data_IF_391886323483
#
_entry.id   IF_391886323483
#
_cell.length_a   1.000
_cell.length_b   1.000
_cell.length_c   1.000
_cell.angle_alpha   90.00
_cell.angle_beta   90.00
_cell.angle_gamma   90.00
#
_symmetry.space_group_name_H-M   'P 1'
#
loop_
_entity.id
_entity.type
_entity.pdbx_description
1 polymer ?
#
# COMPACT_ATOMS: atom_id res chain seq x y z
N UNK A 1 -20.91 -21.26 -5.94
CA UNK A 1 -21.48 -21.48 -4.91
C UNK A 1 -20.52 -21.07 -3.88
N UNK A 2 -21.52 -19.98 -3.09
CA UNK A 2 -20.73 -19.12 -2.19
C UNK A 2 -21.59 -18.88 -1.30
N UNK A 3 -22.57 -20.01 -0.85
CA UNK A 3 -23.10 -20.04 0.44
C UNK A 3 -22.74 -20.68 1.59
N UNK A 4 -22.06 -19.70 2.78
CA UNK A 4 -22.12 -19.87 4.15
C UNK A 4 -21.15 -18.91 4.59
N UNK A 5 -20.38 -18.09 4.29
CA UNK A 5 -20.09 -17.22 4.71
C UNK A 5 -20.81 -16.29 6.08
N UNK A 6 -20.66 -17.08 7.04
CA UNK A 6 -21.59 -16.52 8.21
C UNK A 6 -20.85 -14.92 8.17
N UNK A 7 -21.73 -13.88 8.39
CA UNK A 7 -21.50 -12.53 8.35
C UNK A 7 -21.73 -12.27 9.99
N UNK A 8 -20.11 -12.05 11.12
CA UNK A 8 -19.83 -11.85 12.08
C UNK A 8 -20.94 -11.07 13.09
N UNK A 9 -21.47 -9.84 11.88
CA UNK A 9 -21.94 -8.80 13.03
C UNK A 9 -23.40 -9.24 12.87
N UNK A 10 -24.26 -10.61 12.38
CA UNK A 10 -24.89 -10.83 12.58
C UNK A 10 -25.50 -11.91 13.29
N UNK A 11 -24.48 -12.63 13.21
CA UNK A 11 -24.54 -14.12 14.66
C UNK A 11 -24.18 -13.92 15.62
N UNK A 12 -24.60 -13.92 16.93
CA UNK A 12 -23.89 -12.98 18.42
C UNK A 12 -23.12 -14.09 18.76
N UNK A 13 -22.24 -13.79 19.60
CA UNK A 13 -20.86 -14.71 19.89
C UNK A 13 -21.31 -16.01 20.88
N UNK A 14 -22.48 -16.18 21.35
CA UNK A 14 -22.88 -16.83 22.06
C UNK A 14 -23.75 -18.49 21.12
N UNK A 15 -23.87 -18.33 20.04
CA UNK A 15 -24.22 -19.31 18.88
C UNK A 15 -22.78 -20.10 18.69
N UNK A 16 -21.80 -19.18 18.60
CA UNK A 16 -20.53 -19.59 18.04
C UNK A 16 -19.57 -20.30 19.46
N UNK A 17 -20.10 -20.39 20.47
CA UNK A 17 -19.21 -20.70 21.73
C UNK A 17 -19.75 -22.10 21.60
N UNK A 18 -21.03 -22.67 21.28
CA UNK A 18 -21.61 -23.89 22.74
C UNK A 18 -20.81 -25.11 21.50
N UNK A 19 -20.48 -25.02 20.61
CA UNK A 19 -20.23 -26.01 19.93
C UNK A 19 -18.98 -26.67 18.60
N UNK A 20 -17.64 -25.79 19.53
CA UNK A 20 -16.67 -26.08 18.52
C UNK A 20 -15.16 -25.78 19.32
N UNK A 21 -14.38 -26.65 18.27
CA UNK A 21 -12.58 -26.31 18.96
C UNK A 21 -12.34 -25.14 18.78
N UNK A 22 -11.27 -24.50 19.27
CA UNK A 22 -10.89 -23.09 19.53
C UNK A 22 -11.53 -21.90 18.12
N UNK A 23 -12.69 -21.41 18.60
CA UNK A 23 -12.77 -20.98 16.83
C UNK A 23 -12.43 -19.78 16.25
N UNK A 24 -12.04 -20.38 15.02
CA UNK A 24 -11.11 -18.98 14.10
C UNK A 24 -11.58 -17.62 14.63
N UNK A 25 -12.71 -17.59 15.22
CA UNK A 25 -12.92 -16.50 16.29
C UNK A 25 -11.72 -15.81 17.38
N UNK A 26 -11.92 -17.12 17.91
CA UNK A 26 -10.82 -16.86 19.25
C UNK A 26 -9.48 -16.70 18.96
N UNK A 27 -9.25 -17.00 17.72
CA UNK A 27 -7.67 -17.59 17.17
C UNK A 27 -7.54 -16.15 16.55
N UNK A 28 -8.01 -15.45 15.68
CA UNK A 28 -7.99 -14.12 15.15
C UNK A 28 -8.36 -13.08 15.72
N UNK A 29 -9.97 -13.08 16.23
CA UNK A 29 -9.75 -11.60 17.09
C UNK A 29 -10.07 -11.68 18.07
N UNK A 30 -10.37 -10.17 18.65
CA UNK A 30 -9.82 -9.84 20.07
C UNK A 30 -11.59 -8.87 20.37
N UNK A 31 -11.87 -9.18 20.83
CA UNK A 31 -13.76 -9.18 21.04
C UNK A 31 -13.89 -8.94 19.32
N UNK A 32 -15.21 -8.08 19.49
CA UNK A 32 -15.80 -7.96 17.97
C UNK A 32 -14.38 -7.72 16.78
N UNK A 33 -13.20 -7.23 17.11
CA UNK A 33 -12.51 -6.80 16.07
C UNK A 33 -11.56 -7.83 15.36
N UNK A 34 -11.03 -8.00 14.19
CA UNK A 34 -10.36 -8.56 13.46
C UNK A 34 -8.96 -8.26 14.30
N UNK A 35 -7.73 -9.08 14.75
CA UNK A 35 -6.73 -8.61 15.67
C UNK A 35 -5.53 -8.96 14.56
N UNK A 36 -4.86 -8.09 14.24
CA UNK A 36 -3.94 -7.89 13.18
C UNK A 36 -2.76 -8.71 14.29
N UNK A 37 -2.71 -8.93 15.30
CA UNK A 37 -1.25 -9.59 15.81
C UNK A 37 -1.62 -10.69 15.72
N UNK A 38 -2.86 -10.95 16.46
CA UNK A 38 -3.51 -12.50 16.36
C UNK A 38 -3.12 -13.34 15.10
N UNK A 39 -3.50 -11.95 13.79
CA UNK A 39 -3.82 -13.53 12.62
C UNK A 39 -2.14 -13.50 12.44
N UNK A 40 -1.44 -12.28 12.50
CA UNK A 40 -0.10 -11.99 12.11
C UNK A 40 0.88 -13.75 12.78
N UNK A 41 0.13 -13.72 13.68
CA UNK A 41 1.29 -14.86 14.99
C UNK A 41 -0.09 -16.06 14.00
N UNK A 42 -0.99 -16.23 13.98
CA UNK A 42 -1.78 -17.74 13.31
C UNK A 42 -0.94 -17.65 11.74
N UNK A 43 -0.78 -16.66 10.72
CA UNK A 43 -0.18 -16.65 9.52
C UNK A 43 1.57 -17.63 9.68
N UNK A 44 1.78 -16.87 10.74
CA UNK A 44 3.32 -17.39 11.57
C UNK A 44 3.63 -19.24 11.76
N UNK A 45 2.71 -19.54 12.04
CA UNK A 45 2.44 -21.02 12.79
C UNK A 45 2.27 -21.83 11.54
N UNK A 46 1.05 -21.02 10.59
CA UNK A 46 0.82 -21.87 9.28
C UNK A 46 2.39 -22.01 8.59
N UNK A 47 2.94 -21.10 8.28
CA UNK A 47 3.76 -20.90 7.40
C UNK A 47 4.99 -21.77 7.38
N UNK A 48 5.38 -21.93 9.27
CA UNK A 48 6.06 -22.80 9.70
C UNK A 48 5.73 -24.11 9.64
N UNK A 49 4.42 -24.44 9.85
CA UNK A 49 3.82 -25.89 9.74
C UNK A 49 3.93 -26.25 8.46
N UNK A 50 3.71 -25.56 7.68
CA UNK A 50 3.54 -25.78 5.74
C UNK A 50 4.76 -25.97 5.04
N UNK A 51 5.94 -24.90 5.98
CA UNK A 51 7.19 -25.22 5.14
C UNK A 51 7.84 -26.57 4.82
N UNK A 52 7.62 -27.41 6.07
CA UNK A 52 8.00 -28.84 6.31
C UNK A 52 7.86 -29.61 5.20
N UNK A 53 6.35 -29.09 4.81
CA UNK A 53 5.73 -29.98 3.22
C UNK A 53 6.45 -29.94 2.11
N UNK A 54 6.60 -28.58 1.66
CA UNK A 54 7.25 -27.98 0.33
C UNK A 54 8.88 -28.19 0.15
N UNK A 55 8.86 -29.09 -1.13
CA UNK A 55 10.08 -29.21 -1.49
C UNK A 55 10.93 -28.34 -1.24
N UNK A 56 11.15 -26.86 -1.37
CA UNK A 56 11.77 -26.34 -2.07
C UNK A 56 12.79 -26.17 0.12
N UNK A 57 12.25 -26.20 1.49
CA UNK A 57 12.74 -27.26 2.68
C UNK A 57 13.78 -28.02 2.64
N UNK A 58 13.89 -28.56 1.55
CA UNK A 58 15.35 -29.39 1.39
C UNK A 58 16.56 -28.72 1.27
N UNK A 59 16.47 -27.48 0.38
CA UNK A 59 17.19 -26.90 -0.34
C UNK A 59 17.90 -25.35 0.00
N UNK A 60 16.81 -24.78 1.44
CA UNK A 60 16.77 -23.99 1.31
C UNK A 60 16.06 -23.79 3.39
N UNK A 61 16.83 -23.22 3.74
CA UNK A 61 16.66 -22.83 5.39
C UNK A 61 15.12 -21.54 5.18
N UNK A 62 14.66 -21.85 6.39
CA UNK A 62 13.73 -20.88 6.81
C UNK A 62 13.75 -20.57 8.18
N UNK A 63 14.36 -18.71 8.41
CA UNK A 63 14.51 -18.47 9.50
C UNK A 63 13.40 -17.27 9.91
N UNK A 64 12.79 -17.79 10.92
CA UNK A 64 11.31 -16.58 11.17
C UNK A 64 12.05 -15.45 11.84
N UNK A 65 11.18 -14.21 11.36
CA UNK A 65 11.62 -12.66 11.92
C UNK A 65 10.71 -12.08 13.29
N UNK A 66 11.25 -11.31 13.54
CA UNK A 66 10.07 -11.06 14.64
C UNK A 66 9.69 -9.78 14.08
N UNK A 67 8.09 -9.84 14.10
CA UNK A 67 7.27 -8.78 13.64
C UNK A 67 5.64 -9.18 14.48
N UNK A 68 5.34 -8.08 14.47
CA UNK A 68 3.83 -8.01 15.26
C UNK A 68 2.95 -7.54 14.55
N UNK A 69 2.48 -7.09 13.60
CA UNK A 69 1.97 -6.74 12.46
C UNK A 69 1.93 -7.53 11.21
N UNK A 70 3.41 -8.20 10.73
CA UNK A 70 3.33 -8.94 9.65
C UNK A 70 3.92 -10.06 9.51
N UNK A 71 3.83 -10.93 8.38
CA UNK A 71 4.83 -12.06 8.74
C UNK A 71 5.78 -12.00 7.59
N UNK A 72 6.91 -12.11 8.47
CA UNK A 72 8.83 -11.98 7.96
C UNK A 72 9.41 -12.86 7.99
N UNK A 73 10.04 -13.50 7.26
CA UNK A 73 10.97 -14.48 6.72
C UNK A 73 12.19 -14.55 6.31
N UNK A 74 13.30 -14.72 6.49
CA UNK A 74 14.07 -15.18 5.68
C UNK A 74 14.55 -16.52 5.02
N UNK A 75 14.93 -17.02 4.04
CA UNK A 75 14.74 -17.94 3.25
C UNK A 75 16.15 -17.79 2.37
N UNK A 76 17.07 -18.40 3.13
CA UNK A 76 18.22 -18.73 2.36
C UNK A 76 18.99 -19.81 1.68
N UNK A 77 19.65 -20.31 0.89
CA UNK A 77 20.40 -21.91 0.73
C UNK A 77 22.01 -22.12 0.82
N UNK A 78 22.34 -20.82 1.56
CA UNK A 78 23.92 -20.84 1.61
C UNK A 78 24.53 -19.86 1.16
N UNK A 79 24.02 -19.75 -0.29
CA UNK A 79 24.68 -18.66 -1.52
C UNK A 79 23.71 -17.58 -1.49
N UNK A 80 22.62 -17.41 -1.48
CA UNK A 80 21.14 -16.75 -1.94
C UNK A 80 20.23 -16.65 -0.13
N UNK A 81 20.11 -15.04 -0.15
CA UNK A 81 19.57 -15.24 0.81
C UNK A 81 18.25 -14.24 0.49
N UNK A 82 16.71 -14.18 1.12
CA UNK A 82 15.39 -13.61 0.43
C UNK A 82 14.81 -13.43 1.49
N UNK A 83 14.37 -11.81 1.50
CA UNK A 83 14.03 -11.75 2.77
C UNK A 83 12.69 -11.11 2.56
N UNK A 84 11.08 -11.68 3.37
CA UNK A 84 9.88 -11.84 2.63
C UNK A 84 9.25 -11.41 3.54
N UNK A 85 7.96 -10.41 3.62
CA UNK A 85 7.23 -9.64 4.47
C UNK A 85 5.85 -10.12 3.81
N UNK A 86 5.20 -11.01 4.07
CA UNK A 86 3.71 -10.46 4.19
C UNK A 86 3.03 -9.82 4.41
N UNK A 87 2.02 -8.69 4.37
CA UNK A 87 1.21 -8.05 4.70
C UNK A 87 -0.26 -8.79 3.96
N UNK A 88 -0.92 -8.37 5.19
CA UNK A 88 -2.36 -8.84 5.34
C UNK A 88 -3.16 -7.45 4.90
N UNK A 89 -4.44 -7.83 3.92
CA UNK A 89 -5.28 -6.77 3.80
C UNK A 89 -6.81 -7.32 3.78
N UNK A 90 -7.65 -6.80 3.97
CA UNK A 90 -8.48 -7.11 4.06
C UNK A 90 -9.56 -6.02 3.00
N UNK A 91 -10.21 -6.52 2.30
CA UNK A 91 -11.15 -5.65 1.15
C UNK A 91 -12.28 -4.98 1.38
N UNK A 92 -12.67 -3.60 1.60
CA UNK A 92 -13.39 -2.85 1.78
C UNK A 92 -14.57 -3.21 0.51
N UNK A 93 -15.72 -3.88 1.53
CA UNK A 93 -16.61 -4.22 0.52
C UNK A 93 -16.52 -5.22 -0.95
N UNK A 94 -16.91 -4.52 -2.02
CA UNK A 94 -16.68 -4.90 -3.10
C UNK A 94 -15.23 -3.62 -4.05
N UNK A 95 -15.29 -2.72 -3.34
CA UNK A 95 -14.43 -1.76 -3.60
C UNK A 95 -12.60 -2.34 -4.23
N UNK A 96 -12.37 -1.01 -4.38
CA UNK A 96 -10.56 -1.35 -4.69
C UNK A 96 -9.59 -0.98 -3.83
N UNK A 97 -10.25 -0.21 -2.79
CA UNK A 97 -9.80 -0.14 -1.14
C UNK A 97 -9.56 -1.05 -0.18
N UNK A 98 -8.22 -1.16 0.66
CA UNK A 98 -8.46 -2.43 1.45
C UNK A 98 -8.22 -1.35 2.55
N UNK A 99 -8.23 -2.65 3.67
CA UNK A 99 -7.69 -2.42 4.85
C UNK A 99 -6.61 -3.32 5.72
N UNK A 100 -5.31 -2.71 5.78
CA UNK A 100 -4.21 -3.22 5.99
C UNK A 100 -3.63 -3.92 7.05
N UNK A 101 -2.80 -4.41 7.76
CA UNK A 101 -2.54 -4.62 8.62
C UNK A 101 -0.50 -4.09 8.87
N UNK A 102 0.01 -3.26 7.51
CA UNK A 102 0.26 -2.07 7.71
C UNK A 102 0.33 -1.06 8.84
N UNK A 103 1.35 -0.47 9.57
CA UNK A 103 0.69 0.65 10.42
C UNK A 103 1.28 1.59 9.62
N UNK A 104 0.17 3.00 10.04
CA UNK A 104 0.49 4.36 9.81
C UNK A 104 1.46 5.23 11.06
N UNK A 105 0.97 4.77 12.26
CA UNK A 105 1.81 5.27 13.19
C UNK A 105 2.53 4.24 14.13
N UNK A 106 3.33 4.61 14.87
CA UNK A 106 4.20 4.04 16.20
C UNK A 106 3.54 2.98 16.83
N UNK A 107 2.09 3.36 16.96
CA UNK A 107 1.17 3.20 18.15
C UNK A 107 -0.07 2.92 17.35
N UNK A 108 -0.23 2.40 16.37
CA UNK A 108 -1.36 1.59 16.03
C UNK A 108 -1.90 0.68 16.70
N UNK A 109 -3.02 0.20 17.35
CA UNK A 109 -3.31 -0.63 17.90
C UNK A 109 -3.89 -2.08 17.37
N UNK A 110 -3.77 -2.90 18.07
CA UNK A 110 -3.92 -4.27 17.25
C UNK A 110 -4.76 -4.95 16.56
N UNK A 111 -6.04 -4.03 17.02
CA UNK A 111 -7.14 -4.28 16.14
C UNK A 111 -7.47 -2.86 15.33
N UNK A 112 -6.84 -1.93 15.00
CA UNK A 112 -7.15 -0.82 13.97
C UNK A 112 -6.26 -1.30 12.70
N UNK A 113 -7.05 -1.41 11.75
CA UNK A 113 -6.49 -1.68 10.27
C UNK A 113 -6.54 -0.27 9.19
N UNK A 114 -5.49 0.25 9.29
CA UNK A 114 -5.48 1.52 8.29
C UNK A 114 -5.50 1.05 6.86
N UNK A 115 -6.46 2.23 6.47
CA UNK A 115 -6.50 2.04 4.63
C UNK A 115 -5.65 1.90 3.94
N UNK A 116 -5.42 1.17 2.84
CA UNK A 116 -4.27 1.11 1.93
C UNK A 116 -5.34 1.32 0.55
N UNK A 117 -4.62 1.94 -0.18
CA UNK A 117 -4.79 2.29 -1.55
C UNK A 117 -4.58 1.76 -2.34
N UNK A 118 -3.38 0.67 -2.55
CA UNK A 118 -2.12 0.12 -2.97
C UNK A 118 -2.70 -0.88 -4.23
N UNK A 119 -4.46 -1.00 -4.44
CA UNK A 119 -4.66 -1.96 -5.11
C UNK A 119 -5.08 -0.70 -5.99
N UNK A 120 -6.00 0.16 -5.73
CA UNK A 120 -6.31 0.96 -6.52
C UNK A 120 -5.36 1.81 -7.26
N UNK A 121 -4.31 2.08 -6.56
CA UNK A 121 -3.51 2.61 -7.36
C UNK A 121 -2.62 1.77 -8.31
N UNK A 122 -2.13 0.29 -8.23
CA UNK A 122 -2.11 -0.55 -9.28
C UNK A 122 -2.88 -0.82 -10.55
N UNK A 123 -4.41 -0.64 -10.05
CA UNK A 123 -5.67 -0.51 -11.17
C UNK A 123 -5.09 0.71 -12.12
N UNK A 124 -4.73 2.03 -11.53
CA UNK A 124 -4.58 3.14 -11.96
C UNK A 124 -3.23 3.15 -13.29
N UNK A 125 -2.54 2.16 -12.43
CA UNK A 125 -1.26 2.19 -13.40
C UNK A 125 -1.49 0.98 -14.23
N UNK A 126 -2.68 0.17 -14.77
CA UNK A 126 -2.69 -0.97 -15.14
C UNK A 126 -3.63 0.12 -16.49
N UNK A 127 -4.42 1.14 -15.53
CA UNK A 127 -5.66 1.79 -16.89
C UNK A 127 -4.57 2.32 -17.99
N UNK A 128 -3.81 3.24 -17.00
CA UNK A 128 -2.89 4.05 -17.83
C UNK A 128 -2.53 2.36 -19.00
N UNK A 129 -1.60 2.05 -18.80
CA UNK A 129 -0.74 1.15 -19.44
C UNK A 129 -1.42 0.85 -20.22
N UNK A 130 -2.78 0.20 -20.45
CA UNK A 130 -3.76 0.10 -21.25
C UNK A 130 -3.79 0.74 -22.33
N UNK A 131 -3.56 1.85 -22.26
CA UNK A 131 -3.93 3.52 -23.14
C UNK A 131 -2.66 3.78 -23.51
N UNK A 132 -1.62 3.52 -23.09
CA UNK A 132 -0.50 4.05 -23.24
C UNK A 132 0.35 3.40 -24.68
N UNK A 133 0.70 4.38 -25.68
CA UNK A 133 1.88 3.65 -26.61
C UNK A 133 2.90 2.80 -26.20
N UNK A 134 2.96 1.86 -26.83
CA UNK A 134 4.40 0.58 -26.84
C UNK A 134 5.33 1.61 -26.21
N UNK A 135 6.12 2.29 -26.59
CA UNK A 135 7.31 3.53 -26.49
C UNK A 135 7.16 4.43 -25.16
N UNK A 136 6.40 4.08 -24.39
CA UNK A 136 5.74 4.75 -23.24
C UNK A 136 6.50 4.58 -22.58
N UNK A 137 6.88 5.66 -21.91
CA UNK A 137 8.38 5.42 -20.51
C UNK A 137 7.79 6.28 -18.77
N UNK A 138 6.40 6.23 -18.57
CA UNK A 138 5.90 6.60 -17.86
C UNK A 138 6.74 6.13 -16.12
N UNK A 139 6.49 4.79 -16.06
CA UNK A 139 6.95 3.86 -15.42
C UNK A 139 8.96 3.82 -15.39
N UNK A 140 9.33 4.37 -16.02
CA UNK A 140 10.99 4.32 -16.44
C UNK A 140 11.36 6.03 -15.84
N UNK A 141 10.25 7.19 -16.14
CA UNK A 141 10.06 8.03 -14.89
C UNK A 141 9.81 8.11 -13.44
N UNK A 142 9.51 7.40 -13.24
CA UNK A 142 9.19 6.93 -11.47
C UNK A 142 10.04 5.95 -11.11
N UNK A 143 10.68 4.77 -12.30
CA UNK A 143 11.85 4.22 -11.59
C UNK A 143 13.38 5.16 -11.28
N UNK A 144 13.41 6.28 -12.54
CA UNK A 144 14.64 7.20 -12.27
C UNK A 144 14.11 8.44 -10.93
N UNK A 145 13.00 8.65 -10.80
CA UNK A 145 13.38 9.42 -9.25
C UNK A 145 13.43 8.43 -8.14
N UNK A 146 12.79 7.55 -8.39
CA UNK A 146 13.13 6.37 -6.91
C UNK A 146 14.51 6.42 -6.42
N UNK A 147 15.24 6.26 -7.76
CA UNK A 147 16.61 6.11 -7.30
C UNK A 147 17.46 7.10 -7.12
N UNK A 148 17.49 7.87 -8.31
CA UNK A 148 17.37 9.62 -7.22
C UNK A 148 17.35 9.83 -5.84
N UNK A 149 15.97 9.59 -5.89
CA UNK A 149 15.64 9.97 -4.01
C UNK A 149 16.74 8.85 -2.85
N UNK A 150 17.35 8.40 -3.34
CA UNK A 150 18.38 8.06 -2.07
C UNK A 150 19.22 9.06 -1.80
N UNK A 151 19.20 10.57 -2.18
CA UNK A 151 20.41 11.34 -1.42
C UNK A 151 18.73 12.46 -1.11
N UNK A 152 17.37 12.65 -1.39
CA UNK A 152 17.19 13.73 -1.30
C UNK A 152 15.93 13.96 -0.18
N UNK A 153 15.38 12.84 1.08
CA UNK A 153 15.01 12.99 1.77
C UNK A 153 13.11 13.15 1.70
N UNK A 154 12.32 13.00 0.11
CA UNK A 154 11.76 12.81 0.18
C UNK A 154 11.18 11.22 -0.08
N UNK A 155 10.13 10.33 0.74
CA UNK A 155 9.50 9.43 -0.05
C UNK A 155 9.22 8.97 -1.41
N UNK A 156 9.58 7.76 -1.43
CA UNK A 156 9.33 6.76 -3.00
C UNK A 156 7.61 7.36 -3.44
N UNK A 157 6.75 7.16 -2.23
CA UNK A 157 4.98 7.41 -2.40
C UNK A 157 5.32 9.32 -2.96
N UNK A 158 5.50 9.91 -2.37
CA UNK A 158 5.78 11.34 -2.93
C UNK A 158 5.81 11.35 -4.05
N UNK A 159 7.03 11.12 -5.22
CA UNK A 159 6.97 11.06 -6.57
C UNK A 159 5.83 10.27 -7.34
N UNK A 160 5.66 8.92 -6.31
CA UNK A 160 4.78 8.10 -7.21
C UNK A 160 3.35 9.01 -7.30
N UNK A 161 2.88 9.77 -6.47
CA UNK A 161 2.02 10.23 -6.22
C UNK A 161 1.59 12.02 -7.39
N UNK A 162 3.11 12.45 -7.55
CA UNK A 162 3.23 13.36 -8.23
C UNK A 162 3.18 12.96 -9.95
N UNK A 163 3.83 11.84 -10.26
CA UNK A 163 3.68 11.19 -11.40
C UNK A 163 2.15 10.64 -11.81
N UNK A 164 1.03 10.38 -10.63
CA UNK A 164 0.04 9.69 -10.86
C UNK A 164 -0.73 10.76 -11.17
N UNK A 165 -0.44 12.02 -10.36
CA UNK A 165 -0.99 13.60 -10.94
C UNK A 165 -0.93 14.17 -12.23
N UNK A 166 0.27 13.59 -12.91
CA UNK A 166 0.80 14.34 -13.82
C UNK A 166 -0.28 13.02 -15.22
N UNK A 167 -0.16 11.87 -14.71
CA UNK A 167 -0.85 11.04 -15.69
C UNK A 167 -2.10 11.34 -16.04
N UNK A 168 -2.99 11.97 -14.79
CA UNK A 168 -4.28 11.94 -14.95
C UNK A 168 -4.66 13.43 -15.55
N UNK A 169 -3.02 14.16 -15.63
CA UNK A 169 -3.84 15.36 -16.45
C UNK A 169 -2.70 15.69 -17.97
N UNK A 170 -2.03 14.99 -17.87
CA UNK A 170 -0.87 14.63 -19.47
C UNK A 170 -1.36 13.92 -20.33
N UNK A 171 -1.91 13.63 -21.30
CA UNK A 171 -2.05 12.69 -22.31
C UNK A 171 -1.13 11.77 -22.41
N UNK A 172 -1.59 10.21 -22.53
CA UNK A 172 -0.38 8.98 -22.58
C UNK A 172 0.42 9.08 -23.39
N UNK A 173 -0.53 9.50 -24.91
CA UNK A 173 0.93 9.80 -26.18
C UNK A 173 2.07 10.90 -25.83
N UNK A 174 1.53 11.69 -24.76
CA UNK A 174 3.17 12.83 -24.23
C UNK A 174 4.26 11.97 -23.37
N UNK A 175 4.40 10.45 -23.20
CA UNK A 175 4.86 9.91 -21.85
C UNK A 175 6.06 9.09 -23.15
N UNK A 176 6.12 9.19 -24.43
CA UNK A 176 6.99 8.73 -25.38
C UNK A 176 8.49 9.13 -24.97
N UNK A 177 9.34 8.26 -25.61
CA UNK A 177 10.72 8.57 -25.49
C UNK A 177 11.58 9.86 -25.71
N UNK A 178 10.85 10.20 -26.71
CA UNK A 178 11.04 11.65 -27.32
C UNK A 178 10.78 12.58 -26.39
N UNK A 179 9.53 12.29 -25.38
CA UNK A 179 9.11 13.63 -24.66
C UNK A 179 9.90 13.18 -23.24
N UNK A 180 11.16 12.26 -23.08
CA UNK A 180 11.30 11.75 -21.70
C UNK A 180 11.82 12.55 -20.82
N UNK A 181 13.12 13.35 -21.20
CA UNK A 181 13.55 14.14 -21.09
C UNK A 181 12.29 15.35 -19.98
N UNK A 182 11.86 15.85 -20.71
CA UNK A 182 10.72 17.00 -20.81
C UNK A 182 9.67 16.50 -19.34
N UNK A 183 9.57 14.44 -19.33
CA UNK A 183 8.67 14.81 -18.29
C UNK A 183 9.04 14.07 -17.23
N UNK A 184 10.64 14.26 -16.60
CA UNK A 184 11.18 14.36 -16.09
C UNK A 184 11.23 15.74 -15.26
N UNK A 185 11.52 16.80 -16.09
CA UNK A 185 11.62 18.22 -16.17
C UNK A 185 10.43 18.38 -15.11
N UNK A 186 9.10 18.04 -15.72
CA UNK A 186 7.90 18.40 -15.40
C UNK A 186 7.76 17.53 -14.22
N UNK A 187 8.35 16.55 -13.61
CA UNK A 187 8.09 15.90 -12.49
C UNK A 187 8.71 16.65 -11.51
N UNK A 188 10.34 16.97 -11.54
CA UNK A 188 10.82 17.61 -10.64
C UNK A 188 10.07 19.41 -10.41
N UNK A 189 9.66 19.82 -11.60
CA UNK A 189 9.05 21.44 -11.32
C UNK A 189 7.92 20.98 -10.73
N UNK A 190 6.76 19.73 -10.46
CA UNK A 190 5.83 19.88 -9.89
C UNK A 190 6.32 19.89 -8.72
N UNK A 191 7.30 18.38 -7.68
CA UNK A 191 7.79 18.51 -6.70
C UNK A 191 8.26 19.77 -5.83
N UNK A 192 9.08 20.63 -7.31
CA UNK A 192 9.22 22.22 -6.32
C UNK A 192 8.28 22.76 -6.05
N UNK A 193 7.09 23.17 -7.28
CA UNK A 193 5.76 23.87 -6.97
C UNK A 193 5.19 23.03 -5.57
N UNK A 194 5.04 21.79 -5.25
CA UNK A 194 4.30 21.07 -4.12
C UNK A 194 5.03 21.68 -2.81
N UNK A 195 6.29 21.99 -2.89
CA UNK A 195 7.29 22.25 -1.42
C UNK A 195 7.09 23.35 -1.94
N UNK A 196 6.94 24.80 -2.31
CA UNK A 196 6.80 25.81 -1.79
C UNK A 196 5.36 25.96 -1.63
N UNK A 197 4.55 25.62 -1.92
CA UNK A 197 2.89 25.44 -1.76
C UNK A 197 2.47 24.80 -0.31
N UNK A 198 3.52 23.90 -0.18
CA UNK A 198 3.27 23.02 1.33
C UNK A 198 2.03 21.96 0.57
N UNK A 199 2.07 21.64 -0.16
CA UNK A 199 0.83 20.96 -0.27
C UNK A 199 1.02 20.07 -1.70
N UNK A 200 0.56 19.02 -1.04
CA UNK A 200 0.88 17.47 -2.07
C UNK A 200 -0.38 16.87 -1.87
N UNK A 201 -1.85 17.21 -2.72
CA UNK A 201 -2.98 16.04 -2.21
C UNK A 201 -2.63 14.82 -2.85
N UNK A 202 -3.35 14.01 -1.79
CA UNK A 202 -3.47 12.78 -2.25
C UNK A 202 -4.11 12.27 -3.27
N UNK A 203 -3.60 10.98 -3.97
CA UNK A 203 -4.18 11.07 -5.46
C UNK A 203 -5.48 10.79 -5.50
N UNK A 204 -5.93 10.00 -4.97
CA UNK A 204 -6.84 8.93 -4.77
C UNK A 204 -8.45 9.73 -4.19
N UNK A 205 -8.02 9.72 -3.10
CA UNK A 205 -9.31 10.41 -2.13
C UNK A 205 -9.67 12.17 -2.75
N UNK A 206 -11.17 11.99 -3.14
CA UNK A 206 -11.62 13.45 -3.54
C UNK A 206 -11.29 13.71 -5.12
N UNK A 207 -10.26 12.68 -6.04
CA UNK A 207 -10.07 12.73 -7.77
C UNK A 207 -11.31 12.50 -7.80
N UNK A 208 -12.00 13.66 -8.62
CA UNK A 208 -12.89 13.17 -9.28
C UNK A 208 -12.72 13.10 -10.98
N UNK A 209 -11.84 12.94 -11.35
CA UNK A 209 -11.37 12.43 -12.19
C UNK A 209 -10.55 11.16 -12.46
N UNK A 210 -10.52 10.67 -11.26
CA UNK A 210 -9.86 8.79 -10.99
C UNK A 210 -10.75 7.95 -11.65
N UNK A 211 -10.03 7.23 -12.38
CA UNK A 211 -10.76 6.01 -13.43
C UNK A 211 -11.90 5.35 -12.72
N UNK A 212 -13.19 5.71 -13.41
CA UNK A 212 -14.68 5.21 -13.37
C UNK A 212 -14.51 3.59 -12.95
N UNK A 213 -13.69 2.74 -13.84
CA UNK A 213 -13.02 1.95 -13.86
C UNK A 213 -12.89 1.21 -12.27
N UNK A 214 -12.78 2.26 -11.75
CA UNK A 214 -11.41 1.52 -10.39
C UNK A 214 -12.97 2.22 -9.25
N UNK A 215 -13.10 0.88 -8.65
CA UNK A 215 -14.04 1.57 -7.38
C UNK A 215 -13.73 1.98 -6.49
N UNK A 216 -14.29 3.20 -5.70
CA UNK A 216 -14.01 3.79 -4.75
C UNK A 216 -15.22 3.57 -4.04
N UNK A 217 -15.28 3.55 -2.56
CA UNK A 217 -16.26 3.98 -1.86
C UNK A 217 -16.70 5.23 -1.90
N UNK A 218 -18.27 5.43 -1.64
CA UNK A 218 -18.30 6.88 -1.67
C UNK A 218 -17.69 8.22 -0.86
N UNK A 219 -17.80 7.17 0.47
CA UNK A 219 -17.08 8.48 1.46
C UNK A 219 -15.40 8.65 0.96
N UNK A 220 -15.26 7.91 0.18
CA UNK A 220 -13.58 7.94 -0.35
C UNK A 220 -13.91 8.49 -1.69
N UNK A 221 -14.66 8.46 -2.92
CA UNK A 221 -14.77 9.38 -3.80
C UNK A 221 -15.00 10.70 -3.25
N UNK A 222 -15.91 11.64 -2.90
CA UNK A 222 -16.19 12.89 -2.18
C UNK A 222 -15.50 12.99 -1.02
N UNK A 223 -14.31 12.75 -0.53
CA UNK A 223 -13.76 13.32 0.72
C UNK A 223 -13.36 14.34 -0.03
N UNK A 224 -12.52 15.49 0.91
CA UNK A 224 -11.24 16.17 0.49
C UNK A 224 -10.18 15.39 0.41
N UNK A 225 -9.19 15.83 -0.57
CA UNK A 225 -7.90 15.42 -0.21
C UNK A 225 -7.19 15.41 0.44
N UNK A 226 -6.67 14.64 1.28
CA UNK A 226 -5.61 14.98 2.26
C UNK A 226 -4.22 15.47 1.74
N UNK A 227 -3.96 16.28 2.66
CA UNK A 227 -2.49 16.97 2.09
C UNK A 227 -1.00 16.09 2.65
N UNK A 228 -0.50 15.37 1.45
CA UNK A 228 0.67 14.58 1.86
C UNK A 228 1.88 15.28 2.55
N UNK A 229 1.84 16.62 2.67
CA UNK A 229 2.81 17.44 3.11
C UNK A 229 2.38 18.29 4.26
N UNK A 230 1.31 17.80 4.69
CA UNK A 230 0.66 19.03 6.04
C UNK A 230 1.70 19.04 6.96
N UNK A 231 2.86 17.85 7.61
CA UNK A 231 3.81 18.22 8.18
C UNK A 231 4.62 19.43 7.95
N UNK A 232 5.35 19.72 6.47
CA UNK A 232 5.77 21.03 6.07
C UNK A 232 4.78 22.29 6.05
N UNK A 233 3.25 22.20 6.41
CA UNK A 233 2.74 23.10 6.49
C UNK A 233 2.92 23.31 7.71
N UNK A 234 3.04 22.49 8.68
CA UNK A 234 2.85 22.80 9.89
C UNK A 234 4.01 23.03 11.06
N UNK A 235 5.29 23.00 10.21
CA UNK A 235 6.53 22.89 10.71
C UNK A 235 7.69 23.68 9.89
N UNK A 236 7.57 25.34 10.25
CA UNK A 236 8.58 25.54 9.44
C UNK A 236 10.24 25.31 9.30
N UNK A 237 10.70 24.51 9.71
CA UNK A 237 11.71 24.50 10.33
C UNK A 237 12.04 22.78 9.44
N UNK A 238 10.50 21.84 9.23
CA UNK A 238 11.06 21.40 8.14
C UNK A 238 10.96 21.82 6.69
N UNK A 239 10.17 22.64 6.64
CA UNK A 239 10.00 23.35 5.36
C UNK A 239 11.32 23.38 4.77
N UNK A 240 11.87 24.97 5.92
CA UNK A 240 12.95 25.49 5.37
C UNK A 240 14.26 24.28 4.65
N UNK A 241 14.58 23.09 5.64
CA UNK A 241 15.22 22.10 5.54
C UNK A 241 14.86 21.38 4.12
N UNK A 242 13.77 20.84 3.66
CA UNK A 242 13.63 20.45 2.75
C UNK A 242 13.82 21.09 1.43
N UNK A 243 13.82 22.28 1.66
CA UNK A 243 14.03 23.30 0.62
C UNK A 243 15.70 23.92 0.47
N UNK A 244 16.38 23.40 1.14
CA UNK A 244 17.28 23.87 1.70
C UNK A 244 18.17 21.96 1.20
N UNK A 245 17.64 20.82 1.30
CA UNK A 245 18.13 19.83 0.44
C UNK A 245 17.74 19.64 -1.00
N UNK A 246 16.64 20.11 -1.37
CA UNK A 246 16.58 19.99 -2.77
C UNK A 246 17.21 20.88 -3.82
#
# INVERSE_FOLDING_TARGET
QGENMLCFLHHPEEELRRNQDPSLLHTLCTGSYLDVHKTARWFYQLVRAVWLALPQSHNWHLVLLPSRRSCQFQVSNGRESFRIEMLFGVRRGDSDVFVSSQPREACTPSTTWPESYAVAEVKFFKHIARQAPPDSLHLKCLQFFTRLQLGLGFSTYTTKTIVMHLLNIVPVSRWRRRYFLQRLGDINENLHCCLEEKRLNHFIIGNNRFPQEISLPLDIASAEPPNLFHHLAQHPAAHSQALSEY
#
